data_IF_327904663379
#
_entry.id   IF_327904663379
#
_cell.length_a   1.000
_cell.length_b   1.000
_cell.length_c   1.000
_cell.angle_alpha   90.00
_cell.angle_beta   90.00
_cell.angle_gamma   90.00
#
_symmetry.space_group_name_H-M   'P 1'
#
loop_
_entity.id
_entity.type
_entity.pdbx_description
1 polymer ?
#
# COMPACT_ATOMS: atom_id res chain seq x y z
N UNK A 1 -28.89 -24.80 -21.44
CA UNK A 1 -27.42 -24.85 -20.40
C UNK A 1 -26.51 -23.92 -20.84
N UNK A 2 -26.42 -23.48 -21.61
CA UNK A 2 -25.21 -22.39 -21.78
C UNK A 2 -25.74 -21.31 -20.43
N UNK A 3 -26.73 -21.07 -20.25
CA UNK A 3 -27.20 -19.75 -19.54
C UNK A 3 -26.18 -19.85 -17.84
N UNK A 4 -26.80 -21.49 -17.19
CA UNK A 4 -26.39 -22.03 -16.00
C UNK A 4 -24.54 -21.95 -16.18
N UNK A 5 -23.69 -22.23 -17.43
CA UNK A 5 -22.23 -22.60 -17.34
C UNK A 5 -22.10 -20.97 -17.46
N UNK A 6 -22.70 -19.89 -18.08
CA UNK A 6 -22.58 -18.63 -18.01
C UNK A 6 -22.42 -17.62 -16.77
N UNK A 7 -23.43 -17.78 -15.57
CA UNK A 7 -23.61 -17.53 -14.13
C UNK A 7 -22.35 -18.21 -13.72
N UNK A 8 -21.93 -19.70 -13.74
CA UNK A 8 -20.60 -20.32 -13.04
C UNK A 8 -19.68 -19.84 -13.31
N UNK A 9 -19.33 -19.48 -14.48
CA UNK A 9 -17.97 -18.82 -15.04
C UNK A 9 -18.22 -17.26 -14.35
N UNK A 10 -19.04 -16.46 -14.07
CA UNK A 10 -19.17 -15.24 -13.73
C UNK A 10 -19.11 -15.39 -12.14
N UNK A 11 -19.64 -15.95 -11.60
CA UNK A 11 -19.22 -16.33 -10.29
C UNK A 11 -17.65 -16.57 -9.48
N UNK A 12 -16.99 -17.48 -10.56
CA UNK A 12 -15.85 -18.04 -10.46
C UNK A 12 -14.97 -16.81 -10.52
N UNK A 13 -15.32 -15.94 -11.90
CA UNK A 13 -13.98 -14.83 -12.07
C UNK A 13 -14.61 -13.54 -10.95
N UNK A 14 -16.05 -13.62 -10.69
CA UNK A 14 -15.95 -12.44 -9.04
C UNK A 14 -15.06 -12.75 -8.07
N UNK A 15 -15.13 -14.04 -7.53
CA UNK A 15 -14.19 -15.03 -6.41
C UNK A 15 -12.98 -14.52 -7.41
N UNK A 16 -12.47 -15.07 -7.93
CA UNK A 16 -10.84 -14.84 -8.28
C UNK A 16 -10.27 -13.08 -8.07
N UNK A 17 -11.55 -12.47 -8.84
CA UNK A 17 -11.76 -10.98 -8.86
C UNK A 17 -11.15 -10.59 -7.14
N UNK A 18 -11.90 -10.65 -6.01
CA UNK A 18 -11.99 -10.60 -4.92
C UNK A 18 -10.70 -10.94 -4.31
N UNK A 19 -10.70 -12.03 -4.58
CA UNK A 19 -9.19 -13.25 -3.93
C UNK A 19 -7.98 -12.16 -4.29
N UNK A 20 -7.71 -11.28 -5.53
CA UNK A 20 -7.09 -10.86 -5.71
C UNK A 20 -6.94 -9.37 -5.06
N UNK A 21 -8.19 -8.66 -4.88
CA UNK A 21 -8.23 -7.56 -4.31
C UNK A 21 -8.03 -7.81 -2.77
N UNK A 22 -8.31 -8.78 -2.50
CA UNK A 22 -7.84 -9.06 -0.90
C UNK A 22 -6.07 -9.28 -0.71
N UNK A 23 -5.59 -10.29 -1.82
CA UNK A 23 -3.84 -10.23 -1.87
C UNK A 23 -3.61 -8.96 -1.67
N UNK A 24 -4.22 -8.08 -2.69
CA UNK A 24 -3.10 -6.93 -3.11
C UNK A 24 -3.52 -5.78 -1.55
N UNK A 25 -4.83 -5.34 -0.94
CA UNK A 25 -4.59 -4.98 -0.32
C UNK A 25 -3.55 -5.09 1.06
N UNK A 26 -3.30 -3.27 1.81
CA UNK A 26 -3.14 -2.49 0.95
C UNK A 26 -2.12 -2.12 0.27
N UNK A 27 -2.32 -1.46 -0.97
CA UNK A 27 -1.48 -1.40 -2.00
C UNK A 27 -1.27 0.23 -2.20
N UNK A 28 0.08 0.53 -1.77
CA UNK A 28 0.57 2.06 -1.99
C UNK A 28 0.63 2.37 -3.77
N UNK A 29 0.63 3.49 -3.87
CA UNK A 29 0.82 4.55 -5.34
C UNK A 29 1.13 5.43 -5.14
N UNK A 30 2.61 5.79 -6.31
CA UNK A 30 2.58 6.97 -6.67
C UNK A 30 1.97 7.77 -8.40
N UNK A 31 2.34 8.60 -9.11
CA UNK A 31 2.35 8.98 -9.96
C UNK A 31 2.46 7.56 -11.28
N UNK A 32 3.74 7.65 -11.02
CA UNK A 32 4.89 6.78 -12.10
C UNK A 32 4.91 5.57 -11.43
N UNK A 33 3.73 4.76 -10.37
CA UNK A 33 3.68 3.00 -10.45
C UNK A 33 3.95 2.47 -8.90
N UNK A 34 3.23 1.38 -8.51
CA UNK A 34 2.96 0.91 -7.38
C UNK A 34 4.35 0.95 -6.60
N UNK A 35 4.11 1.28 -5.34
CA UNK A 35 5.61 1.22 -3.90
C UNK A 35 5.78 -0.14 -3.69
N UNK A 36 6.73 -0.48 -3.50
CA UNK A 36 7.00 -2.15 -2.90
C UNK A 36 6.45 -2.27 -1.60
N UNK A 37 5.61 -3.31 -1.51
CA UNK A 37 5.03 -3.42 -0.30
C UNK A 37 5.81 -4.72 0.55
N UNK A 38 6.03 -4.49 2.07
CA UNK A 38 6.24 -5.84 2.69
C UNK A 38 5.74 -5.61 4.17
N UNK A 39 4.55 -6.51 4.32
CA UNK A 39 4.54 -6.29 5.55
C UNK A 39 5.01 -7.37 6.56
N UNK A 40 4.90 -6.75 7.95
CA UNK A 40 5.70 -7.02 9.25
C UNK A 40 4.91 -7.15 10.35
N UNK A 41 5.74 -7.87 11.59
CA UNK A 41 4.85 -8.25 12.38
C UNK A 41 5.13 -6.91 13.46
N UNK A 42 6.51 -5.84 13.55
CA UNK A 42 6.62 -4.90 14.06
C UNK A 42 7.65 -4.01 12.86
N UNK A 43 7.62 -2.50 13.92
CA UNK A 43 8.82 -1.91 13.00
C UNK A 43 10.11 -2.27 13.54
N UNK A 44 10.27 -2.69 14.07
CA UNK A 44 12.12 -3.27 14.82
C UNK A 44 12.97 -4.38 14.26
N UNK A 45 12.31 -4.67 12.78
CA UNK A 45 13.39 -5.14 11.57
C UNK A 45 13.84 -4.22 10.69
N UNK A 46 14.88 -4.16 10.16
CA UNK A 46 15.15 -3.51 9.16
C UNK A 46 14.53 -3.74 7.71
N UNK A 47 13.84 -2.69 6.87
CA UNK A 47 13.09 -3.51 5.83
C UNK A 47 14.42 -3.51 4.62
N UNK A 48 14.24 -4.85 4.37
CA UNK A 48 15.40 -5.14 3.45
C UNK A 48 14.49 -5.65 1.60
N UNK A 49 13.91 -4.60 0.98
CA UNK A 49 13.66 -5.02 -0.09
C UNK A 49 14.64 -4.88 -1.59
N UNK A 50 15.75 -5.00 -0.77
CA UNK A 50 16.82 -4.88 -2.29
C UNK A 50 16.47 -2.84 -3.25
N UNK A 51 16.85 -3.03 -4.19
CA UNK A 51 17.20 -1.35 -4.63
C UNK A 51 15.89 -1.44 -5.26
N UNK A 52 15.10 -0.91 -4.83
CA UNK A 52 13.64 -0.18 -5.30
C UNK A 52 13.79 0.55 -5.86
N UNK A 53 14.49 1.45 -7.05
CA UNK A 53 14.71 2.49 -7.76
C UNK A 53 13.61 2.39 -8.59
N UNK A 54 12.51 2.99 -8.23
CA UNK A 54 11.13 3.02 -9.38
C UNK A 54 10.09 3.96 -9.48
N UNK A 55 10.93 5.30 -8.88
CA UNK A 55 10.10 6.49 -9.11
C UNK A 55 10.68 7.95 -8.71
N UNK A 56 10.41 8.72 -9.65
CA UNK A 56 11.11 9.97 -10.12
C UNK A 56 11.25 10.70 -9.05
N UNK A 57 12.09 11.92 -8.40
CA UNK A 57 12.44 12.65 -7.19
C UNK A 57 11.37 13.53 -7.48
N UNK A 58 10.62 13.82 -8.67
CA UNK A 58 9.06 14.78 -8.33
C UNK A 58 8.00 14.02 -8.35
N UNK A 59 8.08 13.25 -7.50
CA UNK A 59 6.38 12.48 -6.94
C UNK A 59 6.49 13.22 -5.29
N UNK A 60 5.64 13.39 -5.59
CA UNK A 60 5.49 14.60 -4.11
C UNK A 60 4.20 13.98 -3.75
N UNK A 61 3.50 12.91 -3.58
CA UNK A 61 2.53 12.23 -3.50
C UNK A 61 2.36 10.73 -3.27
N UNK A 62 1.64 10.49 -2.58
CA UNK A 62 1.55 8.97 -1.93
C UNK A 62 0.02 8.56 -2.07
N UNK A 63 -0.50 7.43 -2.61
CA UNK A 63 -1.96 7.46 -2.42
C UNK A 63 -1.51 5.91 -2.07
N UNK A 64 -2.63 5.24 -0.91
CA UNK A 64 -3.22 4.00 -0.81
C UNK A 64 -4.54 3.79 -0.76
N UNK A 65 -4.64 2.91 -1.53
CA UNK A 65 -5.95 1.85 -1.51
C UNK A 65 -5.87 0.72 -0.66
N UNK A 66 -6.77 0.94 0.17
CA UNK A 66 -7.03 0.07 1.61
C UNK A 66 -8.55 -0.20 1.84
N UNK A 67 -9.08 -1.40 1.44
CA UNK A 67 -10.50 -1.90 1.91
C UNK A 67 -9.99 -2.56 3.46
N UNK A 68 -10.59 -1.62 4.39
CA UNK A 68 -10.37 -1.67 5.53
C UNK A 68 -11.00 -0.79 6.37
N UNK A 69 -12.30 -1.63 7.04
CA UNK A 69 -13.05 -0.56 7.92
C UNK A 69 -11.90 0.15 9.10
N UNK A 70 -10.88 -0.30 9.19
CA UNK A 70 -9.81 0.14 10.47
C UNK A 70 -9.12 1.72 10.23
N UNK A 71 -8.83 2.41 11.02
CA UNK A 71 -8.22 3.68 10.87
C UNK A 71 -6.65 3.17 9.76
N UNK A 72 -6.64 4.05 8.94
CA UNK A 72 -4.99 3.81 8.53
C UNK A 72 -4.13 4.97 9.73
N UNK A 73 -2.77 4.68 9.78
CA UNK A 73 -1.67 5.27 9.91
C UNK A 73 -0.87 5.57 9.64
N UNK A 74 0.18 6.35 8.90
CA UNK A 74 0.98 6.53 8.15
C UNK A 74 2.14 7.23 8.82
N UNK A 75 3.48 6.49 9.09
CA UNK A 75 4.73 7.24 9.38
C UNK A 75 5.50 7.33 8.26
N UNK A 76 6.36 8.62 8.06
CA UNK A 76 7.78 8.16 7.34
C UNK A 76 8.79 7.30 8.17
N UNK A 77 9.67 6.50 7.60
CA UNK A 77 10.41 5.90 8.52
C UNK A 77 12.36 6.45 7.66
N UNK A 78 12.67 6.72 8.95
CA UNK A 78 13.61 7.37 9.18
C UNK A 78 14.66 6.66 10.49
N UNK A 79 15.70 6.25 10.24
CA UNK A 79 16.64 5.33 10.68
C UNK A 79 16.04 4.57 12.16
N UNK A 80 14.69 3.86 11.53
CA UNK A 80 14.60 3.22 12.48
C UNK A 80 13.28 3.73 13.28
N UNK A 81 13.22 4.84 13.17
CA UNK A 81 12.55 5.92 13.87
C UNK A 81 10.92 6.18 12.95
N UNK A 82 10.06 6.24 13.90
CA UNK A 82 8.43 6.60 12.55
C UNK A 82 8.54 8.03 12.82
N UNK A 83 8.15 8.82 11.74
CA UNK A 83 7.80 10.35 12.23
C UNK A 83 6.25 10.44 11.52
N UNK A 84 5.22 10.68 12.42
CA UNK A 84 3.80 10.83 12.19
C UNK A 84 3.77 11.61 10.47
N UNK A 85 2.97 11.19 9.44
CA UNK A 85 2.40 11.70 8.82
C UNK A 85 1.19 11.81 8.34
N UNK A 86 0.98 13.24 8.30
CA UNK A 86 -0.60 13.73 7.49
C UNK A 86 -1.47 12.97 6.55
N UNK A 87 -2.03 11.86 6.98
CA UNK A 87 -2.96 11.21 5.90
C UNK A 87 -4.44 12.04 5.92
N UNK A 88 -5.02 12.32 4.16
CA UNK A 88 -6.20 12.71 4.02
C UNK A 88 -6.77 11.59 3.27
N UNK A 89 -7.70 11.47 3.97
CA UNK A 89 -8.77 10.11 3.05
C UNK A 89 -9.36 11.09 2.09
N UNK A 90 -8.95 10.46 1.02
CA UNK A 90 -9.82 11.23 -0.28
C UNK A 90 -11.32 10.82 -0.96
N UNK A 91 -11.48 9.48 -0.47
CA UNK A 91 -12.02 8.83 -1.58
C UNK A 91 -12.74 7.76 -0.21
N UNK A 92 -13.63 6.74 -0.04
CA UNK A 92 -14.02 5.73 0.84
C UNK A 92 -12.83 4.45 0.53
N UNK A 93 -11.89 4.24 0.93
CA UNK A 93 -11.12 3.76 0.82
C UNK A 93 -9.35 3.91 -0.19
N UNK A 94 -9.39 5.15 0.20
CA UNK A 94 -8.47 5.69 -1.12
C UNK A 94 -7.89 7.06 -0.02
N UNK A 95 -6.30 6.78 0.51
CA UNK A 95 -5.82 7.66 1.63
C UNK A 95 -4.95 8.72 0.59
N UNK A 96 -4.55 9.60 0.96
CA UNK A 96 -3.07 10.34 0.58
C UNK A 96 -2.38 11.11 1.81
N UNK A 97 -1.09 11.21 0.98
CA UNK A 97 0.08 11.72 1.94
C UNK A 97 0.87 12.34 1.24
N UNK A 98 1.45 13.36 1.50
CA UNK A 98 2.50 14.05 0.42
C UNK A 98 3.68 13.45 1.45
N UNK A 99 5.08 13.24 0.17
CA UNK A 99 6.31 12.56 0.55
C UNK A 99 7.63 13.85 0.71
N UNK A 100 8.58 13.93 1.34
CA UNK A 100 9.20 14.95 1.25
C UNK A 100 10.47 14.23 0.50
N UNK A 101 11.25 14.68 -0.09
CA UNK A 101 12.84 14.57 -0.72
C UNK A 101 13.16 13.59 -0.01
N UNK A 102 13.66 13.10 1.24
CA UNK A 102 14.41 12.57 2.18
C UNK A 102 13.46 11.16 2.40
N UNK A 103 12.00 11.06 2.17
CA UNK A 103 11.31 9.99 2.66
C UNK A 103 12.18 8.31 1.57
N UNK A 104 12.23 7.69 1.90
CA UNK A 104 12.39 6.47 1.39
C UNK A 104 11.36 5.25 1.87
N UNK A 105 11.17 5.41 2.80
CA UNK A 105 9.96 4.42 3.07
C UNK A 105 9.04 4.81 4.02
N UNK A 106 7.47 4.27 4.13
CA UNK A 106 6.58 4.87 4.67
C UNK A 106 6.24 3.41 5.86
N UNK A 107 5.75 3.48 7.02
CA UNK A 107 5.23 2.82 8.04
C UNK A 107 3.63 2.46 7.78
N UNK A 108 2.96 2.08 7.71
CA UNK A 108 1.53 1.84 7.30
C UNK A 108 0.90 0.83 8.20
N UNK A 109 -0.07 1.10 9.14
CA UNK A 109 -1.07 0.31 10.12
C UNK A 109 -2.28 0.27 9.68
N UNK A 110 -2.85 -0.58 9.62
CA UNK A 110 -3.88 -1.02 8.92
C UNK A 110 -4.60 -1.68 10.49
N UNK A 111 -5.59 -1.19 11.25
CA UNK A 111 -5.88 -2.18 12.54
C UNK A 111 -4.55 -2.99 13.06
N UNK A 112 -4.85 -4.31 12.83
CA UNK A 112 -3.29 -4.99 13.29
C UNK A 112 -2.29 -5.53 12.25
N UNK A 113 -2.33 -5.04 11.17
CA UNK A 113 -1.71 -5.05 9.78
C UNK A 113 -0.44 -3.98 9.97
N UNK A 114 0.58 -4.60 9.94
CA UNK A 114 2.09 -3.40 9.49
C UNK A 114 2.63 -3.84 8.35
N UNK A 115 2.80 -2.71 7.82
CA UNK A 115 3.40 -2.89 5.75
C UNK A 115 4.70 -1.67 5.80
N UNK A 116 5.76 -2.18 5.71
CA UNK A 116 6.49 -1.11 4.52
C UNK A 116 6.22 -0.70 3.06
N UNK A 117 6.21 0.49 3.09
CA UNK A 117 6.01 0.92 1.57
C UNK A 117 7.34 1.61 1.07
N UNK A 118 8.11 1.17 0.49
CA UNK A 118 9.27 1.63 0.08
C UNK A 118 9.10 2.21 -1.65
N UNK A 119 9.73 3.74 -1.41
CA UNK A 119 9.61 4.44 -2.91
C UNK A 119 10.98 4.81 -3.54
N UNK A 120 12.24 4.93 -2.24
CA UNK A 120 13.75 4.39 -3.11
C UNK A 120 14.44 3.94 -2.09
N UNK A 121 15.70 3.14 -2.72
CA UNK A 121 16.69 1.96 -1.74
C UNK A 121 17.97 3.55 -1.53
N UNK A 122 18.51 3.59 -0.59
CA UNK A 122 19.41 3.66 -0.11
C UNK A 122 20.64 2.97 -0.97
#
# INVERSE_FOLDING_TARGET
MAKKKGLLLAGVLLVLLLLLIVWFNPTAFARDGLLTRMKVDGYQTQYDLGATRRHDSDVDRVYLFCLSPDAVTVESEEMFEGRPVEVTQILPFLYSWERTLNDSAFRVSVGDGKYYFTIVST
#
